data_IF_179284542649
#
_entry.id   IF_179284542649
#
_cell.length_a   1.000
_cell.length_b   1.000
_cell.length_c   1.000
_cell.angle_alpha   90.00
_cell.angle_beta   90.00
_cell.angle_gamma   90.00
#
_symmetry.space_group_name_H-M   'P 1'
#
loop_
_entity.id
_entity.type
_entity.pdbx_description
1 polymer ?
#
# COMPACT_ATOMS: atom_id res chain seq x y z
N UNK A 1 -15.09 -0.47 -13.17
CA UNK A 1 -14.83 -1.55 -13.58
C UNK A 1 -13.17 -1.74 -13.27
N UNK A 2 -13.02 -2.10 -11.84
CA UNK A 2 -12.20 -2.24 -10.87
C UNK A 2 -10.77 -3.14 -11.47
N UNK A 3 -11.09 -3.53 -12.50
CA UNK A 3 -10.31 -5.48 -12.69
C UNK A 3 -8.31 -4.53 -13.46
N UNK A 4 -8.22 -3.64 -13.71
CA UNK A 4 -6.78 -2.65 -14.44
C UNK A 4 -5.80 -2.72 -13.28
N UNK A 5 -6.21 -2.30 -11.78
CA UNK A 5 -5.31 -1.89 -10.74
C UNK A 5 -4.60 -3.11 -10.62
N UNK A 6 -5.43 -4.02 -9.84
CA UNK A 6 -5.03 -5.63 -9.34
C UNK A 6 -3.93 -6.12 -10.22
N UNK A 7 -4.52 -6.00 -11.17
CA UNK A 7 -3.68 -7.28 -12.45
C UNK A 7 -2.19 -6.48 -12.98
N UNK A 8 -1.93 -5.15 -13.29
CA UNK A 8 -1.16 -4.40 -13.71
C UNK A 8 0.36 -4.35 -12.80
N UNK A 9 0.37 -4.32 -11.57
CA UNK A 9 1.51 -4.53 -10.83
C UNK A 9 2.16 -5.82 -10.72
N UNK A 10 1.43 -7.17 -10.86
CA UNK A 10 2.44 -8.21 -10.72
C UNK A 10 3.49 -8.01 -11.94
N UNK A 11 2.50 -8.04 -12.88
CA UNK A 11 4.00 -7.76 -14.26
C UNK A 11 4.96 -6.84 -14.33
N UNK A 12 4.38 -5.85 -12.97
CA UNK A 12 5.91 -4.81 -13.15
C UNK A 12 6.68 -5.57 -11.92
N UNK A 13 6.38 -6.03 -10.67
CA UNK A 13 6.99 -6.61 -9.75
C UNK A 13 8.24 -7.76 -10.38
N UNK A 14 7.42 -8.59 -11.51
CA UNK A 14 8.01 -9.83 -12.23
C UNK A 14 8.87 -9.02 -13.27
N UNK A 15 8.39 -7.61 -13.98
CA UNK A 15 9.60 -7.05 -14.68
C UNK A 15 10.83 -6.72 -13.88
N UNK A 16 11.09 -6.33 -12.76
CA UNK A 16 11.91 -5.51 -11.60
C UNK A 16 12.81 -6.83 -11.17
N UNK A 17 11.97 -8.24 -11.30
CA UNK A 17 12.64 -9.32 -9.99
C UNK A 17 12.53 -9.35 -8.82
N UNK A 18 11.58 -8.52 -8.73
CA UNK A 18 11.03 -8.12 -7.13
C UNK A 18 10.25 -8.97 -6.66
N UNK A 19 10.18 -9.68 -5.46
CA UNK A 19 9.37 -10.34 -4.83
C UNK A 19 8.08 -9.72 -4.29
N UNK A 20 6.56 -9.67 -4.15
CA UNK A 20 5.74 -8.84 -4.07
C UNK A 20 5.74 -8.97 -1.81
N UNK A 21 6.67 -10.01 -1.61
CA UNK A 21 6.88 -9.92 -0.20
C UNK A 21 7.91 -8.45 0.01
N UNK A 22 8.70 -8.29 -1.12
CA UNK A 22 9.96 -7.00 -1.02
C UNK A 22 9.08 -5.57 -1.49
N UNK A 23 7.63 -5.30 -1.54
CA UNK A 23 6.79 -4.88 -2.25
C UNK A 23 5.94 -3.83 -0.74
N UNK A 24 5.72 -2.59 -1.00
CA UNK A 24 5.15 -1.94 0.17
C UNK A 24 4.23 -1.04 -0.69
N UNK A 25 2.13 -1.30 -0.04
CA UNK A 25 1.60 -0.96 -0.95
C UNK A 25 0.87 -0.15 -0.28
N UNK A 26 0.18 1.79 -0.58
CA UNK A 26 -0.38 2.31 -0.08
C UNK A 26 -1.53 2.30 -0.92
N UNK A 27 -2.94 2.08 0.25
CA UNK A 27 -4.21 2.49 -0.63
C UNK A 27 -5.00 3.47 -0.06
N UNK A 28 -6.57 3.55 -0.58
CA UNK A 28 -7.40 4.03 0.46
C UNK A 28 -8.67 3.20 0.06
N UNK A 29 -9.18 3.01 -0.65
CA UNK A 29 -10.21 2.81 -1.04
C UNK A 29 -10.48 0.68 -1.03
N UNK A 30 -11.91 0.39 -1.65
CA UNK A 30 -12.06 -1.18 -1.80
C UNK A 30 -11.32 -1.70 -2.70
N UNK A 31 -11.52 -0.91 -3.69
CA UNK A 31 -10.40 -1.25 -4.76
C UNK A 31 -8.87 -1.61 -4.34
N UNK A 32 -8.36 -1.34 -3.39
CA UNK A 32 -6.77 -1.52 -3.62
C UNK A 32 -7.20 -2.52 -2.58
N UNK A 33 -7.58 -3.13 -1.93
CA UNK A 33 -7.56 -4.40 -1.24
C UNK A 33 -6.97 -5.40 -1.62
N UNK A 34 -7.13 -6.27 -2.92
CA UNK A 34 -6.10 -7.24 -3.53
C UNK A 34 -4.61 -6.72 -3.70
N UNK A 35 -4.52 -5.65 -3.63
CA UNK A 35 -3.07 -5.02 -3.58
C UNK A 35 -2.17 -4.97 -2.15
N UNK A 36 -3.31 -4.26 -1.42
CA UNK A 36 -3.12 -4.29 -0.02
C UNK A 36 -2.67 -6.16 0.47
N UNK A 37 -3.48 -6.97 0.62
CA UNK A 37 -3.61 -7.83 1.30
C UNK A 37 -2.08 -9.11 0.65
N UNK A 38 -1.60 -8.11 -0.45
CA UNK A 38 -0.50 -8.89 -1.46
C UNK A 38 0.67 -8.63 -1.28
N UNK A 39 0.94 -7.40 -0.85
CA UNK A 39 1.95 -7.01 -0.57
C UNK A 39 2.51 -6.98 0.40
N UNK A 40 3.87 -6.66 1.03
CA UNK A 40 4.92 -7.59 2.41
C UNK A 40 4.68 -6.62 3.02
N UNK A 41 4.55 -5.54 3.01
CA UNK A 41 3.85 -4.14 3.77
C UNK A 41 2.52 -3.47 3.15
N UNK A 42 1.76 -3.51 3.95
CA UNK A 42 -0.07 -3.07 3.79
C UNK A 42 0.49 -1.66 4.31
N UNK A 43 -0.50 -0.67 3.58
CA UNK A 43 -0.85 0.86 4.10
C UNK A 43 -2.07 1.19 4.08
N UNK A 44 -3.04 1.33 4.94
CA UNK A 44 -3.81 2.26 4.82
C UNK A 44 -3.90 3.32 4.90
N UNK A 45 -4.57 4.48 4.31
CA UNK A 45 -4.80 6.17 3.76
C UNK A 45 -5.93 5.97 5.47
N UNK A 46 -5.32 7.20 6.05
CA UNK A 46 -5.92 8.08 7.37
C UNK A 46 -7.11 7.90 6.77
N UNK A 47 -8.04 8.48 5.37
CA UNK A 47 -9.17 8.63 5.18
C UNK A 47 -9.83 7.40 4.69
N UNK A 48 -9.30 6.37 4.62
CA UNK A 48 -9.58 4.91 4.39
C UNK A 48 -10.56 4.81 5.16
N UNK A 49 -11.94 3.43 5.02
CA UNK A 49 -12.80 3.27 5.01
C UNK A 49 -12.07 1.88 6.87
N UNK A 50 -12.63 1.86 7.51
CA UNK A 50 -12.52 1.02 8.50
C UNK A 50 -12.20 -0.50 8.29
N UNK A 51 -13.03 -0.69 7.11
CA UNK A 51 -12.62 -2.14 6.64
C UNK A 51 -11.73 -2.19 5.48
N UNK A 52 -11.05 -0.78 5.22
CA UNK A 52 -9.67 -1.04 4.01
C UNK A 52 -8.51 -1.45 5.47
N UNK A 53 -8.72 -0.10 6.50
CA UNK A 53 -7.98 -0.24 7.20
C UNK A 53 -7.74 -1.18 7.86
N UNK A 54 -8.41 -2.41 8.72
CA UNK A 54 -8.25 -3.55 8.85
C UNK A 54 -7.54 -4.93 8.20
N UNK A 55 -7.36 -4.81 6.95
CA UNK A 55 -6.72 -5.31 6.19
C UNK A 55 -5.40 -4.91 6.17
N UNK A 56 -4.96 -3.80 5.95
CA UNK A 56 -3.35 -3.30 5.95
C UNK A 56 -2.64 -3.43 7.57
N UNK A 57 -1.51 -3.89 7.30
CA UNK A 57 -0.75 -3.69 8.48
C UNK A 57 -0.29 -2.90 9.13
N UNK A 58 -0.08 -1.33 8.65
CA UNK A 58 -0.22 -0.07 9.29
C UNK A 58 -1.01 1.07 8.56
N UNK A 59 -1.29 1.76 9.44
CA UNK A 59 -2.37 3.25 8.80
C UNK A 59 -1.59 4.31 9.03
N UNK A 60 -1.49 5.19 7.75
CA UNK A 60 -0.92 6.26 7.41
C UNK A 60 -1.80 7.41 7.94
N UNK A 61 -0.93 8.72 7.53
CA UNK A 61 -2.25 10.05 7.90
C UNK A 61 -3.07 9.81 6.22
N UNK A 62 -3.85 10.73 6.84
CA UNK A 62 -5.22 11.06 5.83
C UNK A 62 -4.33 11.69 4.37
N UNK A 63 -4.50 11.66 3.11
CA UNK A 63 -4.77 12.24 1.98
C UNK A 63 -4.43 13.62 1.94
N UNK A 64 -5.19 14.49 2.74
CA UNK A 64 -5.10 15.91 3.33
C UNK A 64 -3.94 16.71 3.83
N UNK A 65 -2.72 15.62 4.60
CA UNK A 65 -2.13 15.46 5.33
C UNK A 65 -0.75 14.66 4.77
N UNK A 66 -0.34 14.69 3.81
CA UNK A 66 0.53 14.12 3.45
C UNK A 66 0.97 12.68 3.43
N UNK A 67 -0.64 12.30 3.56
CA UNK A 67 -0.38 10.32 4.08
C UNK A 67 0.79 9.73 3.42
N UNK A 68 0.86 9.84 1.95
CA UNK A 68 1.80 9.19 1.30
C UNK A 68 3.28 9.35 1.86
N UNK A 69 3.42 10.35 1.82
CA UNK A 69 5.00 11.42 1.65
C UNK A 69 5.23 10.67 3.46
N UNK A 70 4.28 10.97 4.62
CA UNK A 70 4.68 10.61 5.65
C UNK A 70 4.68 8.65 6.12
N UNK A 71 4.12 7.98 5.01
CA UNK A 71 3.90 6.70 5.10
C UNK A 71 5.28 6.38 4.40
N UNK A 72 5.98 7.04 3.74
CA UNK A 72 7.62 6.91 3.00
C UNK A 72 8.25 6.85 4.55
N UNK A 73 8.45 8.28 4.64
CA UNK A 73 9.53 8.47 5.54
C UNK A 73 9.23 7.85 7.19
N UNK A 74 8.15 7.28 7.21
CA UNK A 74 7.38 6.92 9.02
C UNK A 74 8.03 5.53 9.15
N UNK A 75 6.99 4.71 7.69
CA UNK A 75 6.91 3.54 7.44
C UNK A 75 7.98 2.72 6.91
N UNK A 76 8.35 2.89 5.60
CA UNK A 76 8.85 2.29 4.73
C UNK A 76 10.51 2.84 5.13
N UNK A 77 10.70 4.13 4.76
CA UNK A 77 12.33 4.10 5.35
C UNK A 77 12.87 4.11 6.56
N UNK A 78 12.16 3.26 7.80
CA UNK A 78 12.47 3.56 9.16
C UNK A 78 14.19 2.83 9.75
N UNK A 79 14.29 1.99 8.14
CA UNK A 79 16.03 1.29 8.47
C UNK A 79 17.18 2.31 8.45
N UNK A 80 17.15 3.63 8.05
CA UNK A 80 18.14 4.40 7.92
C UNK A 80 18.65 5.61 9.08
N UNK A 81 18.23 5.23 10.27
CA UNK A 81 19.07 5.90 11.83
C UNK A 81 20.06 5.52 12.46
#
# INVERSE_FOLDING_TARGET
SSIGTSLAWSPIAAAFDVSLADTAAIGDQANDVPMLEKAGLSIAMGNAPDAVKAIADEVSRGNDEDGVAWAIDHIILKDHA
#
